data_IF_713489653564
#
_entry.id   IF_713489653564
#
_cell.length_a   1.000
_cell.length_b   1.000
_cell.length_c   1.000
_cell.angle_alpha   90.00
_cell.angle_beta   90.00
_cell.angle_gamma   90.00
#
_symmetry.space_group_name_H-M   'P 1'
#
loop_
_entity.id
_entity.type
_entity.pdbx_description
1 polymer ?
#
# COMPACT_ATOMS: atom_id res chain seq x y z
N UNK A 1 -11.43 -14.97 -0.85
CA UNK A 1 -10.95 -14.18 -0.26
C UNK A 1 -10.80 -13.11 -0.73
N UNK A 2 -10.56 -12.36 0.12
CA UNK A 2 -11.00 -10.73 -0.16
C UNK A 2 -10.54 -9.60 0.34
N UNK A 3 -9.78 -8.79 -0.86
CA UNK A 3 -8.31 -8.13 -0.70
C UNK A 3 -8.41 -6.86 -1.07
N UNK A 4 -7.81 -5.86 0.03
CA UNK A 4 -7.89 -4.21 -0.41
C UNK A 4 -6.74 -4.32 -1.20
N UNK A 5 -6.55 -3.25 -1.55
CA UNK A 5 -5.29 -2.40 -2.04
C UNK A 5 -5.80 -1.73 -2.10
N UNK A 6 -4.79 -0.91 -0.99
CA UNK A 6 -4.78 0.53 -0.58
C UNK A 6 -3.44 1.07 -0.65
N UNK A 7 -3.59 1.96 -2.07
CA UNK A 7 -2.76 3.26 -2.39
C UNK A 7 -2.83 4.64 -1.40
N UNK A 8 -1.61 5.15 -0.96
CA UNK A 8 -1.33 6.25 -0.55
C UNK A 8 -0.89 7.23 -1.53
N UNK A 9 -0.69 8.56 -0.98
CA UNK A 9 -0.49 9.86 -1.69
C UNK A 9 0.63 9.95 -3.11
N UNK A 10 0.35 10.60 -4.36
CA UNK A 10 0.70 10.63 -5.75
C UNK A 10 0.69 8.82 -6.57
N UNK A 11 0.19 8.32 -5.77
CA UNK A 11 -0.05 6.52 -6.72
C UNK A 11 -0.87 6.62 -7.67
N UNK A 12 -2.07 7.81 -7.37
CA UNK A 12 -2.78 8.37 -8.52
C UNK A 12 -2.57 8.55 -9.84
N UNK A 13 -0.67 8.94 -9.75
CA UNK A 13 -0.01 9.85 -11.09
C UNK A 13 0.82 8.76 -11.32
N UNK A 14 0.72 7.44 -11.02
CA UNK A 14 1.59 6.20 -11.59
C UNK A 14 1.41 6.42 -13.53
N UNK A 15 2.44 6.12 -13.76
CA UNK A 15 2.87 6.60 -15.28
C UNK A 15 2.72 7.40 -15.89
N UNK A 16 2.80 8.51 -14.92
CA UNK A 16 2.94 9.95 -15.09
C UNK A 16 4.21 10.28 -14.71
N UNK A 17 4.86 10.01 -13.48
CA UNK A 17 5.74 10.23 -12.81
C UNK A 17 7.66 9.74 -13.82
N UNK A 18 8.56 9.71 -12.91
CA UNK A 18 9.85 8.85 -13.49
C UNK A 18 9.44 7.27 -13.76
N UNK A 19 9.78 6.72 -15.14
CA UNK A 19 9.38 5.96 -15.50
C UNK A 19 9.92 4.73 -15.07
N UNK A 20 11.54 5.40 -15.15
CA UNK A 20 12.42 4.11 -14.66
C UNK A 20 12.33 3.67 -12.99
N UNK A 21 11.90 4.58 -12.04
CA UNK A 21 11.64 4.33 -10.98
C UNK A 21 9.89 3.65 -10.97
N UNK A 22 8.86 4.18 -11.39
CA UNK A 22 7.75 3.58 -10.92
C UNK A 22 6.78 2.93 -12.24
N UNK A 23 7.88 2.71 -13.36
CA UNK A 23 7.02 1.80 -14.63
C UNK A 23 6.30 2.88 -15.33
N UNK A 24 6.19 2.74 -16.22
CA UNK A 24 5.21 3.20 -17.61
C UNK A 24 3.68 2.45 -17.55
N UNK A 25 3.22 1.68 -16.67
CA UNK A 25 1.74 0.86 -16.57
C UNK A 25 1.14 1.62 -15.50
N UNK A 26 0.20 2.30 -16.30
CA UNK A 26 -0.83 2.77 -14.98
C UNK A 26 -1.21 1.21 -14.19
N UNK A 27 -1.79 2.12 -12.87
CA UNK A 27 -2.38 1.37 -11.81
C UNK A 27 -3.44 0.37 -12.21
N UNK A 28 -4.33 1.00 -13.23
CA UNK A 28 -5.67 -0.02 -13.37
C UNK A 28 -5.53 -1.18 -14.51
N UNK A 29 -4.21 -0.43 -15.28
CA UNK A 29 -4.23 -2.10 -16.17
C UNK A 29 -3.35 -2.96 -15.11
N UNK A 30 -2.94 -2.71 -14.43
CA UNK A 30 -2.17 -3.70 -13.57
C UNK A 30 -2.91 -4.18 -12.96
N UNK A 31 -4.08 -3.59 -12.43
CA UNK A 31 -5.00 -4.38 -11.49
C UNK A 31 -5.77 -5.08 -11.97
N UNK A 32 -6.33 -4.79 -13.23
CA UNK A 32 -6.98 -5.41 -14.62
C UNK A 32 -5.96 -6.55 -14.69
N UNK A 33 -4.86 -6.52 -14.81
CA UNK A 33 -3.87 -8.07 -14.91
C UNK A 33 -4.16 -8.91 -13.51
N UNK A 34 -4.17 -8.21 -12.89
CA UNK A 34 -3.60 -8.75 -11.21
C UNK A 34 -5.18 -9.85 -11.20
N UNK A 35 -6.56 -9.39 -11.29
CA UNK A 35 -7.45 -10.01 -11.45
C UNK A 35 -7.64 -10.77 -12.34
N UNK A 36 -6.89 -10.96 -13.47
CA UNK A 36 -6.75 -12.18 -14.47
C UNK A 36 -5.73 -12.67 -14.06
N UNK A 37 -5.29 -12.95 -13.39
CA UNK A 37 -3.98 -13.73 -12.47
C UNK A 37 -4.86 -14.75 -11.33
N UNK A 38 -5.78 -13.79 -10.51
CA UNK A 38 -6.09 -14.01 -9.28
C UNK A 38 -7.40 -14.32 -9.63
N UNK A 39 -8.12 -14.65 -10.22
CA UNK A 39 -10.14 -15.38 -10.26
C UNK A 39 -10.44 -15.17 -9.33
N UNK A 40 -9.77 -15.82 -8.54
CA UNK A 40 -10.76 -16.63 -7.49
C UNK A 40 -10.42 -15.38 -5.88
N UNK A 41 -9.64 -14.79 -6.31
CA UNK A 41 -9.77 -13.28 -5.09
C UNK A 41 -10.05 -11.96 -5.27
N UNK A 42 -10.94 -12.25 -4.23
CA UNK A 42 -11.84 -10.48 -4.66
C UNK A 42 -10.85 -9.16 -4.23
N UNK A 43 -10.42 -8.36 -5.69
CA UNK A 43 -9.65 -7.51 -5.17
C UNK A 43 -10.17 -6.22 -5.34
N UNK A 44 -10.39 -5.46 -4.67
CA UNK A 44 -10.73 -3.97 -4.28
C UNK A 44 -9.76 -3.17 -3.88
N UNK A 45 -9.70 -1.78 -4.73
CA UNK A 45 -8.78 -1.15 -5.01
C UNK A 45 -9.08 0.68 -4.34
N UNK A 46 -8.35 1.00 -3.37
CA UNK A 46 -8.50 2.56 -2.88
C UNK A 46 -7.45 3.40 -2.90
N UNK A 47 -7.34 4.71 -3.50
CA UNK A 47 -6.67 5.81 -3.44
C UNK A 47 -7.07 6.46 -3.13
N UNK A 48 -6.12 7.28 -1.73
CA UNK A 48 -6.12 8.66 -1.43
C UNK A 48 -4.79 9.02 -1.33
N UNK A 49 -5.02 10.44 -1.00
CA UNK A 49 -3.75 11.40 -0.86
C UNK A 49 -4.06 12.13 0.78
N UNK A 50 -4.93 11.59 1.34
CA UNK A 50 -5.58 11.67 2.51
C UNK A 50 -5.09 11.11 3.48
N UNK A 51 -4.42 11.57 4.59
CA UNK A 51 -3.78 10.48 5.36
C UNK A 51 -5.27 9.64 6.50
N UNK A 52 -6.01 10.88 6.71
CA UNK A 52 -7.24 10.31 7.69
C UNK A 52 -8.34 9.55 6.48
N UNK A 53 -8.14 9.80 5.71
CA UNK A 53 -8.64 8.88 4.55
C UNK A 53 -8.54 6.91 4.77
N UNK A 54 -6.70 6.95 4.32
CA UNK A 54 -6.32 5.63 4.46
C UNK A 54 -6.13 5.11 6.01
N UNK A 55 -6.33 6.02 7.05
CA UNK A 55 -6.49 5.44 8.20
C UNK A 55 -8.24 5.05 8.44
N UNK A 56 -8.99 5.67 7.76
CA UNK A 56 -10.51 5.27 8.15
C UNK A 56 -10.62 3.83 7.03
N UNK A 57 -10.18 3.88 5.94
CA UNK A 57 -9.79 2.87 5.23
C UNK A 57 -9.39 1.60 5.89
N UNK A 58 -8.37 1.95 6.38
CA UNK A 58 -7.84 0.48 7.48
C UNK A 58 -8.67 0.28 8.99
N UNK A 59 -9.76 1.41 9.04
CA UNK A 59 -10.52 0.81 10.49
C UNK A 59 -11.83 0.05 9.58
N UNK A 60 -12.05 0.40 8.47
CA UNK A 60 -13.31 -0.15 7.44
C UNK A 60 -12.84 -1.53 6.65
N UNK A 61 -11.57 -1.90 7.07
CA UNK A 61 -11.16 -3.37 6.06
C UNK A 61 -11.62 -4.64 7.45
N UNK A 62 -11.62 -4.51 8.62
CA UNK A 62 -12.26 -5.14 9.69
C UNK A 62 -13.78 -5.48 9.08
N UNK A 63 -13.89 -7.03 9.08
CA UNK A 63 -14.59 -7.88 8.83
C UNK A 63 -15.53 -7.47 7.22
N UNK A 64 -14.66 -7.08 6.38
CA UNK A 64 -15.03 -6.74 5.00
C UNK A 64 -13.82 -7.45 4.22
N UNK A 65 -12.14 -7.65 4.61
CA UNK A 65 -11.39 -8.25 3.91
C UNK A 65 -10.43 -8.85 4.49
N UNK A 66 -9.75 -10.18 4.33
CA UNK A 66 -9.00 -10.77 4.27
C UNK A 66 -7.81 -10.52 4.92
N UNK A 67 -7.36 -9.58 3.87
CA UNK A 67 -6.25 -8.87 4.38
C UNK A 67 -6.36 -7.63 3.25
N UNK A 68 -5.04 -6.33 3.19
CA UNK A 68 -4.49 -5.62 2.89
C UNK A 68 -3.09 -5.62 2.70
N UNK A 69 -3.80 -5.26 1.12
CA UNK A 69 -2.02 -5.07 0.29
C UNK A 69 -1.68 -3.03 0.84
N UNK A 70 -1.16 -2.80 1.36
CA UNK A 70 -0.62 -1.42 1.54
C UNK A 70 0.45 -0.76 0.96
N UNK A 71 0.37 0.39 -0.02
CA UNK A 71 1.55 1.05 -0.31
C UNK A 71 1.28 2.39 0.19
N UNK A 72 1.70 2.86 1.00
CA UNK A 72 1.48 3.98 1.73
C UNK A 72 2.47 5.25 1.08
N UNK A 73 3.18 4.97 -0.03
CA UNK A 73 3.81 6.30 -0.71
C UNK A 73 5.15 6.70 0.53
N UNK A 74 4.81 7.91 0.30
CA UNK A 74 5.93 8.91 1.52
C UNK A 74 5.83 8.83 2.96
N UNK A 75 4.13 8.07 3.09
CA UNK A 75 3.80 8.16 4.90
C UNK A 75 4.73 6.53 5.22
N UNK A 76 4.59 6.21 4.37
CA UNK A 76 6.14 4.72 5.17
C UNK A 76 6.84 5.38 6.48
N UNK A 77 7.45 6.57 5.90
CA UNK A 77 9.06 7.11 6.07
C UNK A 77 8.08 8.26 7.68
N UNK A 78 6.67 8.75 7.25
CA UNK A 78 6.52 9.68 8.28
C UNK A 78 5.37 9.97 8.90
N UNK A 79 4.39 8.93 8.76
CA UNK A 79 3.04 8.80 9.25
C UNK A 79 3.38 7.72 10.50
N UNK A 80 3.20 7.93 11.55
CA UNK A 80 2.51 7.34 13.03
C UNK A 80 1.43 7.01 13.37
N UNK A 81 0.34 8.05 12.68
CA UNK A 81 -0.77 7.70 12.75
C UNK A 81 -0.92 6.60 11.23
N UNK A 82 -0.88 6.13 10.38
CA UNK A 82 -0.73 5.49 9.71
C UNK A 82 -0.27 3.83 10.35
N UNK A 83 1.16 3.73 11.19
CA UNK A 83 1.42 2.88 11.40
C UNK A 83 0.74 2.66 13.24
N UNK A 84 0.66 2.88 13.41
CA UNK A 84 -0.89 3.06 15.14
C UNK A 84 -2.26 2.41 13.92
N UNK A 85 -2.86 3.01 12.98
CA UNK A 85 -3.65 2.29 12.63
C UNK A 85 -3.41 0.79 12.34
N UNK A 86 -2.38 0.81 11.27
CA UNK A 86 -2.08 -0.80 11.12
C UNK A 86 -2.10 -2.06 12.48
N UNK A 87 -1.01 -1.41 13.06
CA UNK A 87 -1.01 -2.08 14.53
C UNK A 87 -2.54 -2.24 15.47
N UNK A 88 -3.74 -1.18 15.07
CA UNK A 88 -4.75 -1.55 16.13
C UNK A 88 -5.73 -2.38 15.05
N UNK A 89 -5.38 -2.86 13.98
CA UNK A 89 -6.71 -3.43 13.31
C UNK A 89 -6.28 -4.82 13.70
N UNK A 90 -7.28 -5.93 13.47
CA UNK A 90 -7.24 -7.51 13.29
C UNK A 90 -7.03 -7.70 11.96
N UNK A 91 -7.21 -7.05 10.80
CA UNK A 91 -7.03 -7.69 9.61
C UNK A 91 -5.62 -7.53 9.46
N UNK A 92 -4.94 -8.43 8.91
CA UNK A 92 -3.53 -8.42 8.31
C UNK A 92 -3.25 -7.55 7.10
N UNK A 93 -2.06 -7.08 7.33
CA UNK A 93 -1.19 -5.73 6.56
C UNK A 93 0.02 -5.98 5.63
N UNK A 94 0.07 -6.31 4.19
CA UNK A 94 1.57 -6.54 4.15
C UNK A 94 1.64 -5.22 3.50
N UNK A 95 2.59 -4.80 3.24
CA UNK A 95 3.03 -3.32 3.62
C UNK A 95 4.09 -3.56 2.02
N UNK A 96 3.68 -2.76 0.87
CA UNK A 96 4.39 -3.00 -0.40
C UNK A 96 5.71 -1.75 -0.76
N UNK A 97 6.85 -1.51 -1.44
CA UNK A 97 7.30 -0.26 -1.92
C UNK A 97 7.62 -0.68 -3.04
N UNK A 98 7.77 0.13 -3.79
CA UNK A 98 8.09 0.50 -5.01
C UNK A 98 9.27 0.48 -5.78
N UNK A 99 10.12 1.44 -4.73
CA UNK A 99 11.62 1.33 -4.85
C UNK A 99 12.35 0.59 -3.33
N UNK A 100 13.44 0.81 -3.17
CA UNK A 100 14.39 0.38 -2.34
C UNK A 100 14.59 1.35 -1.83
N UNK A 101 14.28 1.75 -0.40
CA UNK A 101 13.98 2.77 0.61
C UNK A 101 15.05 2.92 1.12
N UNK A 102 16.21 1.84 0.96
CA UNK A 102 18.12 1.69 1.45
C UNK A 102 18.46 3.04 0.04
N UNK A 103 18.13 3.06 -0.82
CA UNK A 103 18.69 3.39 -2.22
C UNK A 103 18.27 4.99 -2.14
N UNK A 104 17.41 5.42 -1.40
CA UNK A 104 16.85 7.11 -1.10
C UNK A 104 17.48 8.04 -0.19
N UNK A 105 17.12 8.85 0.03
CA UNK A 105 17.40 9.62 1.36
C UNK A 105 17.33 9.07 2.94
N UNK A 106 18.17 9.86 3.86
CA UNK A 106 18.45 8.84 5.06
C UNK A 106 17.17 8.72 5.87
N UNK A 107 16.06 9.61 5.49
CA UNK A 107 14.74 9.62 6.55
C UNK A 107 13.85 8.78 6.03
N UNK A 108 14.42 7.64 4.40
CA UNK A 108 13.14 7.15 3.71
C UNK A 108 13.94 5.85 4.33
N UNK A 109 14.85 5.60 4.88
CA UNK A 109 15.11 4.57 5.04
C UNK A 109 14.65 3.62 6.63
N UNK A 110 13.64 4.63 7.15
CA UNK A 110 12.86 4.51 8.39
C UNK A 110 11.63 3.68 7.63
N UNK A 111 10.93 2.22 7.90
CA UNK A 111 10.39 2.33 8.11
C UNK A 111 9.07 1.63 9.11
N UNK A 112 8.72 2.85 9.96
CA UNK A 112 7.99 2.60 11.17
C UNK A 112 6.99 1.94 11.17
N UNK A 113 6.68 0.81 10.43
CA UNK A 113 5.43 0.10 10.60
C UNK A 113 6.01 -1.29 11.04
N UNK A 114 6.78 -1.68 11.44
CA UNK A 114 7.23 -3.05 11.26
C UNK A 114 6.61 -3.45 12.75
N UNK A 115 5.51 -4.74 12.41
CA UNK A 115 5.38 -5.45 13.26
C UNK A 115 4.76 -6.87 13.59
N UNK A 116 4.51 -7.72 14.17
CA UNK A 116 4.11 -9.24 14.02
C UNK A 116 3.04 -9.06 13.02
N UNK A 117 2.33 -7.97 12.63
CA UNK A 117 0.87 -8.11 12.37
C UNK A 117 1.27 -7.67 10.29
N UNK A 118 2.31 -7.41 10.39
CA UNK A 118 3.17 -6.18 9.16
C UNK A 118 3.93 -6.98 8.33
N UNK A 119 3.92 -7.41 7.22
CA UNK A 119 5.34 -7.53 6.64
C UNK A 119 5.47 -7.11 5.68
N UNK A 120 6.66 -6.08 5.23
CA UNK A 120 7.30 -5.81 3.92
C UNK A 120 7.99 -6.19 2.96
N UNK A 121 7.22 -6.18 1.31
CA UNK A 121 7.97 -6.63 0.65
C UNK A 121 8.08 -5.36 -0.55
N UNK A 122 9.35 -5.57 -0.87
CA UNK A 122 9.56 -4.43 -1.81
C UNK A 122 9.61 -4.64 -3.04
N UNK A 123 9.03 -4.05 -4.08
CA UNK A 123 9.49 -3.88 -5.60
C UNK A 123 9.80 -3.41 -6.12
N UNK A 124 10.70 -3.53 -6.71
CA UNK A 124 11.83 -2.85 -7.24
C UNK A 124 11.79 -2.36 -8.77
#
# INVERSE_FOLDING_TARGET
MKILILNGPNLNLQGRRDVAVYGSTAFEEYLTRLRAVFPDVGLDCFQSNVEGELIDALHRSEGRYDGVVFNAGGYTHTSVALRDAVAAIATPVVEVHISSILAREEFRHEIGRASCRERVLRLV
#
